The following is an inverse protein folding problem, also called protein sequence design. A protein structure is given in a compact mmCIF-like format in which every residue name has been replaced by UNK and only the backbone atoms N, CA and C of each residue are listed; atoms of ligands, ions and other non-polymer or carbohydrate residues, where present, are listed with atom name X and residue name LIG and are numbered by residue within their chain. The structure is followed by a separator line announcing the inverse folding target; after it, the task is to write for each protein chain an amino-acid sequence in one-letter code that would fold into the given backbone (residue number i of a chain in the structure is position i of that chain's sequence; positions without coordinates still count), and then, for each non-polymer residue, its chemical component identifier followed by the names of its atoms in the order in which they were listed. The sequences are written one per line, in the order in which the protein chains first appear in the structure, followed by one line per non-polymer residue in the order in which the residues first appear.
data_IF_177938794827
#
_entry.id   IF_177938794827
#
_cell.length_a   1.000
_cell.length_b   1.000
_cell.length_c   1.000
_cell.angle_alpha   90.00
_cell.angle_beta   90.00
_cell.angle_gamma   90.00
#
_symmetry.space_group_name_H-M   'P 1'
#
loop_
_entity.id
_entity.type
_entity.pdbx_description
1 polymer ?
#
# COMPACT_ATOMS: atom_id res chain seq x y z
N UNK A 1 17.67 24.29 -17.34
CA UNK A 1 17.38 23.28 -18.59
C UNK A 1 16.07 23.65 -19.10
N UNK A 2 15.90 24.52 -20.08
CA UNK A 2 14.72 24.99 -20.38
C UNK A 2 14.05 24.16 -21.71
N UNK A 3 12.69 23.53 -21.61
CA UNK A 3 12.16 23.38 -23.22
C UNK A 3 11.12 24.43 -23.48
N UNK A 4 11.74 24.69 -25.13
CA UNK A 4 10.91 25.58 -25.79
C UNK A 4 9.71 24.38 -26.29
N UNK A 5 8.57 24.93 -26.05
CA UNK A 5 6.77 24.74 -26.97
C UNK A 5 6.80 25.39 -27.75
N UNK A 6 6.44 24.83 -28.66
CA UNK A 6 5.61 25.32 -30.25
C UNK A 6 4.43 26.38 -29.76
N UNK A 7 3.52 26.88 -30.09
CA UNK A 7 2.21 27.42 -29.96
C UNK A 7 0.79 26.06 -30.35
N UNK A 8 0.55 26.12 -28.94
CA UNK A 8 -0.31 25.09 -28.44
C UNK A 8 0.64 23.72 -28.28
N UNK A 9 1.66 23.47 -28.63
CA UNK A 9 1.96 22.41 -28.09
C UNK A 9 1.99 22.25 -26.77
N UNK A 10 1.59 20.78 -26.54
CA UNK A 10 1.54 20.22 -24.90
C UNK A 10 2.80 19.38 -25.14
N UNK A 11 3.59 19.34 -23.79
CA UNK A 11 4.76 17.93 -23.67
C UNK A 11 4.76 17.57 -22.13
N UNK A 12 4.56 16.55 -22.17
CA UNK A 12 4.89 16.10 -20.90
C UNK A 12 6.40 15.84 -20.48
N UNK A 13 6.84 16.43 -19.19
CA UNK A 13 7.68 16.77 -18.94
C UNK A 13 8.48 15.52 -17.24
N UNK A 14 8.94 14.52 -17.49
CA UNK A 14 8.97 13.85 -17.05
C UNK A 14 9.72 14.33 -16.00
N UNK A 15 9.65 14.20 -14.36
CA UNK A 15 10.28 14.48 -13.22
C UNK A 15 10.53 13.42 -12.71
N UNK A 16 11.86 13.31 -12.21
CA UNK A 16 12.21 12.08 -11.63
C UNK A 16 12.88 12.53 -10.66
N UNK A 17 13.16 12.10 -9.10
CA UNK A 17 13.38 12.50 -7.99
C UNK A 17 13.89 11.20 -7.16
N UNK A 18 15.55 10.98 -7.89
CA UNK A 18 16.47 9.55 -7.37
C UNK A 18 17.01 10.40 -5.93
N UNK A 19 16.58 9.20 -4.82
CA UNK A 19 17.48 9.56 -3.39
C UNK A 19 18.71 9.20 -3.75
N UNK A 20 19.83 9.92 -3.52
CA UNK A 20 21.04 9.74 -4.45
C UNK A 20 22.11 9.38 -2.65
N UNK A 21 21.52 8.05 -1.52
CA UNK A 21 21.50 7.40 -0.74
C UNK A 21 20.91 7.93 0.83
N UNK A 22 21.41 7.53 1.50
CA UNK A 22 20.26 7.49 2.97
C UNK A 22 20.38 9.31 3.11
N UNK A 23 19.28 9.76 3.47
CA UNK A 23 18.43 11.36 3.93
C UNK A 23 17.97 11.55 5.11
N UNK A 24 18.40 12.47 6.30
CA UNK A 24 17.93 12.52 7.04
C UNK A 24 16.13 12.92 6.91
N UNK A 25 15.70 12.55 8.27
CA UNK A 25 14.09 11.97 8.48
C UNK A 25 14.07 14.00 8.78
N UNK A 26 12.84 14.35 7.83
CA UNK A 26 12.45 15.98 8.21
C UNK A 26 13.01 16.35 6.20
N UNK A 27 13.66 16.02 5.66
CA UNK A 27 14.13 16.55 3.93
C UNK A 27 13.19 16.79 3.59
N UNK A 28 13.51 17.49 2.64
CA UNK A 28 12.35 17.93 1.75
C UNK A 28 13.31 18.16 0.53
N UNK A 29 13.03 17.43 -0.78
CA UNK A 29 13.30 17.08 -2.30
C UNK A 29 12.47 17.63 -3.24
N UNK A 30 12.97 19.27 -3.47
CA UNK A 30 11.78 20.14 -4.55
C UNK A 30 12.26 19.58 -5.98
N UNK A 31 11.54 19.67 -6.88
CA UNK A 31 11.81 20.20 -8.20
C UNK A 31 10.84 21.48 -8.55
N UNK A 32 11.09 22.59 -8.60
CA UNK A 32 10.28 23.72 -8.94
C UNK A 32 9.69 23.48 -10.83
N UNK A 33 9.30 23.12 -11.38
CA UNK A 33 8.74 23.47 -12.75
C UNK A 33 7.75 24.61 -13.24
N UNK A 34 8.70 25.84 -13.57
CA UNK A 34 8.03 26.88 -13.82
C UNK A 34 7.82 26.93 -15.78
N UNK A 35 6.75 27.60 -15.68
CA UNK A 35 6.80 27.92 -17.33
C UNK A 35 6.83 29.51 -17.36
N UNK A 36 7.60 29.89 -18.41
CA UNK A 36 7.46 31.54 -19.32
C UNK A 36 7.09 31.41 -20.24
N UNK A 37 6.75 32.79 -21.04
CA UNK A 37 6.37 32.98 -22.26
C UNK A 37 7.59 33.59 -22.24
N UNK A 38 8.57 33.49 -23.65
CA UNK A 38 9.83 34.50 -24.15
C UNK A 38 8.95 35.52 -25.55
N UNK A 39 8.80 36.73 -24.99
CA UNK A 39 8.90 37.36 -26.99
C UNK A 39 10.04 37.96 -27.02
N UNK A 40 10.19 37.56 -28.11
CA UNK A 40 11.58 38.59 -29.20
C UNK A 40 11.26 40.05 -29.15
N UNK A 41 11.05 40.96 -28.87
CA UNK A 41 11.12 42.22 -29.74
C UNK A 41 12.29 42.46 -30.08
N UNK A 42 11.82 42.80 -31.78
CA UNK A 42 13.10 43.32 -32.82
C UNK A 42 12.87 44.83 -33.30
N UNK A 43 13.99 45.55 -33.24
CA UNK A 43 13.89 46.95 -33.39
C UNK A 43 13.53 47.30 -34.85
N UNK A 44 12.30 48.05 -34.88
CA UNK A 44 11.92 47.97 -35.97
C UNK A 44 12.79 48.92 -37.58
N UNK A 45 13.74 49.41 -36.50
CA UNK A 45 14.92 50.21 -37.21
C UNK A 45 16.38 50.05 -37.09
N UNK A 46 16.89 48.64 -36.41
CA UNK A 46 17.40 47.83 -36.44
C UNK A 46 17.00 46.44 -36.20
N UNK A 47 16.95 45.62 -37.41
CA UNK A 47 17.09 44.04 -37.35
C UNK A 47 17.47 43.72 -36.22
N UNK A 48 19.10 43.81 -35.91
CA UNK A 48 20.06 43.35 -35.14
C UNK A 48 19.99 44.19 -33.43
N UNK A 49 19.18 44.98 -33.24
CA UNK A 49 18.92 45.19 -31.96
C UNK A 49 17.26 44.13 -31.44
N UNK A 50 18.06 42.96 -30.71
CA UNK A 50 16.94 42.60 -30.25
C UNK A 50 16.65 42.36 -29.04
N UNK A 51 15.25 42.36 -28.42
CA UNK A 51 15.04 42.34 -26.88
C UNK A 51 14.37 40.94 -26.75
N UNK A 52 14.83 40.16 -25.70
CA UNK A 52 13.95 38.85 -25.00
C UNK A 52 13.23 39.56 -23.66
N UNK A 53 11.95 39.73 -23.65
CA UNK A 53 11.09 39.64 -22.67
C UNK A 53 10.68 38.29 -22.11
N UNK A 54 10.68 38.01 -20.47
CA UNK A 54 10.61 36.84 -19.97
C UNK A 54 9.74 37.35 -19.16
N UNK A 55 8.16 36.41 -19.39
CA UNK A 55 6.63 36.66 -18.14
C UNK A 55 6.82 35.34 -17.74
N UNK A 56 6.75 35.18 -16.61
CA UNK A 56 5.75 33.72 -16.01
C UNK A 56 4.47 33.92 -15.91
N UNK A 57 3.93 32.38 -16.04
CA UNK A 57 2.66 31.69 -16.60
C UNK A 57 2.18 31.27 -15.38
N UNK A 58 3.11 30.66 -14.61
CA UNK A 58 2.85 29.40 -13.75
C UNK A 58 3.72 28.35 -13.52
N UNK A 59 4.06 27.71 -12.60
CA UNK A 59 4.07 26.73 -12.16
C UNK A 59 4.13 25.05 -11.04
N UNK A 60 4.23 24.32 -10.92
CA UNK A 60 4.40 23.17 -9.97
C UNK A 60 5.47 22.64 -9.51
N UNK A 61 5.43 22.74 -8.06
CA UNK A 61 6.54 22.27 -7.30
C UNK A 61 6.16 20.51 -6.82
N UNK A 62 7.04 19.67 -7.28
CA UNK A 62 7.15 18.58 -7.28
C UNK A 62 8.14 18.02 -6.16
N UNK A 63 7.39 17.62 -4.60
CA UNK A 63 8.10 17.36 -3.49
C UNK A 63 8.50 15.89 -3.07
N UNK A 64 9.55 15.28 -2.62
CA UNK A 64 9.71 14.37 -1.66
C UNK A 64 10.22 14.29 -0.57
N UNK A 65 9.48 13.69 0.53
CA UNK A 65 9.34 14.08 2.20
C UNK A 65 9.98 13.03 2.40
N UNK A 66 11.52 13.09 3.15
CA UNK A 66 11.80 12.07 3.85
C UNK A 66 11.04 11.92 5.60
N UNK A 67 10.05 11.02 5.67
CA UNK A 67 9.57 10.70 7.00
C UNK A 67 10.12 9.64 7.71
N UNK A 68 9.84 8.92 8.92
CA UNK A 68 9.60 8.41 9.74
C UNK A 68 8.55 8.25 9.37
N UNK A 69 8.08 6.44 9.47
CA UNK A 69 6.47 6.19 9.53
C UNK A 69 6.13 5.68 10.78
N UNK A 70 5.29 6.02 11.38
CA UNK A 70 4.73 5.92 12.61
C UNK A 70 3.58 4.62 12.22
N UNK A 71 3.35 4.15 13.87
CA UNK A 71 2.50 3.09 14.11
C UNK A 71 1.42 3.74 14.83
N UNK A 72 0.38 3.33 14.54
CA UNK A 72 -0.89 3.65 15.50
C UNK A 72 -1.38 2.13 15.87
N UNK A 73 -1.93 1.83 17.18
CA UNK A 73 -2.82 1.00 17.39
C UNK A 73 -3.82 1.96 18.15
N UNK A 74 -5.23 1.23 18.18
CA UNK A 74 -6.65 1.48 18.96
C UNK A 74 -6.89 0.55 19.72
N UNK A 75 -7.64 0.70 20.51
CA UNK A 75 -9.15 -0.08 20.98
C UNK A 75 -10.15 0.61 21.58
N UNK A 76 -11.50 0.38 21.24
CA UNK A 76 -12.71 1.01 21.26
C UNK A 76 -13.45 0.52 22.28
N UNK A 77 -14.32 0.52 23.16
CA UNK A 77 -15.27 -0.35 24.28
C UNK A 77 -16.09 0.77 24.15
N UNK A 78 -17.40 -0.22 24.36
CA UNK A 78 -18.53 0.67 24.05
C UNK A 78 -19.42 0.58 25.88
N UNK A 79 -19.16 1.88 26.75
CA UNK A 79 -20.04 2.22 28.17
C UNK A 79 -20.84 2.66 28.04
N UNK A 80 -21.59 2.98 26.91
CA UNK A 80 -22.49 3.89 26.77
C UNK A 80 -22.44 5.38 25.61
N UNK A 81 -20.81 5.24 25.98
CA UNK A 81 -20.08 6.21 25.34
C UNK A 81 -19.01 5.10 24.38
N UNK A 82 -18.09 5.70 23.50
CA UNK A 82 -17.45 5.13 22.91
C UNK A 82 -16.45 5.21 23.47
N UNK A 83 -15.21 4.82 24.48
CA UNK A 83 -13.96 4.73 24.79
C UNK A 83 -13.06 4.36 23.74
N UNK A 84 -12.52 5.24 22.96
CA UNK A 84 -11.18 4.83 22.32
C UNK A 84 -9.66 5.34 22.95
N UNK A 85 -9.02 4.23 23.26
CA UNK A 85 -7.41 4.33 23.44
C UNK A 85 -6.51 3.49 22.70
N UNK A 86 -5.79 4.41 23.03
CA UNK A 86 -4.57 4.17 21.58
C UNK A 86 -3.09 4.65 21.85
N UNK A 87 -2.18 3.93 20.79
CA UNK A 87 -1.29 4.68 20.96
C UNK A 87 -0.48 4.69 19.78
N UNK A 88 0.21 5.97 19.41
CA UNK A 88 1.14 6.58 17.96
C UNK A 88 2.31 6.32 19.11
N UNK A 89 3.40 5.15 17.69
CA UNK A 89 4.86 5.14 18.55
C UNK A 89 5.86 4.88 17.41
N UNK A 90 6.80 5.57 17.40
CA UNK A 90 7.82 5.78 16.56
C UNK A 90 9.07 5.26 16.84
N UNK A 91 9.71 4.57 16.29
CA UNK A 91 11.21 3.82 16.79
C UNK A 91 12.29 5.19 17.31
N UNK A 92 11.37 6.62 16.65
CA UNK A 92 12.71 7.85 17.66
C UNK A 92 11.53 8.78 18.09
N UNK A 93 10.17 8.22 18.27
CA UNK A 93 9.32 8.91 19.10
C UNK A 93 9.33 10.00 20.21
N UNK A 94 10.40 10.60 20.90
CA UNK A 94 10.88 11.22 22.08
C UNK A 94 11.40 12.91 21.06
N UNK A 95 12.13 12.25 20.15
CA UNK A 95 12.82 13.09 18.98
C UNK A 95 11.83 14.16 18.35
N UNK A 96 10.62 13.38 18.15
CA UNK A 96 9.59 13.97 17.32
C UNK A 96 8.27 14.20 17.86
N UNK A 97 8.34 14.56 19.63
CA UNK A 97 7.12 15.19 20.38
C UNK A 97 7.33 16.16 20.29
N UNK A 98 6.61 17.35 20.75
CA UNK A 98 6.73 18.39 20.51
C UNK A 98 5.45 18.95 21.92
N UNK A 99 6.06 19.23 22.88
CA UNK A 99 5.26 19.83 24.45
C UNK A 99 3.75 20.82 23.82
N UNK A 100 4.79 21.71 22.85
CA UNK A 100 3.48 22.85 22.79
C UNK A 100 2.29 22.40 21.49
N UNK A 101 2.88 21.81 20.82
CA UNK A 101 2.05 21.46 19.67
C UNK A 101 2.34 20.01 19.61
N UNK A 102 1.65 19.36 20.83
CA UNK A 102 1.63 17.59 20.49
C UNK A 102 0.99 16.96 19.69
N UNK A 103 1.08 16.11 18.83
CA UNK A 103 0.48 15.82 17.79
C UNK A 103 -0.73 15.15 18.29
N UNK A 104 -1.99 15.32 17.16
CA UNK A 104 -3.41 14.77 17.28
C UNK A 104 -3.69 13.59 16.68
N UNK A 105 -4.51 12.74 17.11
CA UNK A 105 -4.82 11.75 16.62
C UNK A 105 -6.42 11.56 16.31
N UNK A 106 -7.11 11.67 14.91
CA UNK A 106 -8.68 12.02 14.78
C UNK A 106 -9.48 10.19 15.06
N UNK A 107 -10.11 10.22 15.88
CA UNK A 107 -10.97 9.26 16.43
C UNK A 107 -12.11 9.20 15.33
N UNK A 108 -12.36 8.22 14.72
CA UNK A 108 -13.71 8.64 13.23
C UNK A 108 -14.58 7.16 13.80
N UNK A 109 -16.21 7.60 14.27
CA UNK A 109 -16.95 6.23 14.29
C UNK A 109 -16.62 5.96 12.66
N UNK A 110 -17.56 4.68 12.50
CA UNK A 110 -17.92 4.08 11.53
C UNK A 110 -19.14 3.19 12.20
N UNK A 111 -19.75 2.92 10.83
CA UNK A 111 -21.44 2.05 11.02
C UNK A 111 -20.94 0.59 10.73
N UNK A 112 -21.99 0.00 10.94
CA UNK A 112 -21.79 -1.63 9.98
C UNK A 112 -21.58 -1.42 8.72
N UNK A 113 -21.78 -0.57 8.17
CA UNK A 113 -21.67 -0.97 6.27
C UNK A 113 -20.25 0.09 5.79
N UNK A 114 -19.58 0.25 7.00
CA UNK A 114 -18.03 0.83 6.87
C UNK A 114 -18.75 2.54 6.45
N UNK A 115 -19.60 3.07 6.32
CA UNK A 115 -19.68 4.02 6.18
C UNK A 115 -19.12 5.27 7.48
N UNK A 116 -18.48 6.31 7.08
CA UNK A 116 -18.31 6.93 8.06
C UNK A 116 -19.37 8.10 8.95
N UNK A 117 -19.69 8.24 9.61
CA UNK A 117 -20.27 8.94 10.66
C UNK A 117 -19.84 10.43 10.86
N UNK A 118 -20.48 11.38 10.00
CA UNK A 118 -20.16 12.88 10.02
C UNK A 118 -20.27 13.90 10.94
N UNK A 119 -21.65 13.07 11.85
CA UNK A 119 -21.65 14.47 12.77
C UNK A 119 -21.25 14.14 14.04
N UNK A 120 -21.15 15.00 14.62
CA UNK A 120 -20.47 15.21 16.00
C UNK A 120 -21.29 14.88 16.76
N UNK A 121 -20.88 13.61 17.78
CA UNK A 121 -19.94 14.13 18.43
C UNK A 121 -19.25 12.70 18.34
N UNK A 122 -19.70 11.56 16.90
CA UNK A 122 -19.06 10.81 16.35
C UNK A 122 -17.64 10.65 16.00
N UNK A 123 -17.00 11.88 15.66
CA UNK A 123 -15.41 11.62 15.83
C UNK A 123 -15.06 12.86 16.49
N UNK A 124 -13.72 12.60 17.12
CA UNK A 124 -13.13 13.31 17.96
C UNK A 124 -11.49 13.76 17.61
N UNK A 125 -10.55 14.61 17.47
CA UNK A 125 -9.37 15.40 17.99
C UNK A 125 -9.06 14.90 19.11
N UNK A 126 -8.03 14.24 19.28
CA UNK A 126 -7.36 14.11 20.39
C UNK A 126 -5.82 14.57 20.14
N UNK A 127 -5.46 14.78 21.48
CA UNK A 127 -3.87 15.15 21.72
C UNK A 127 -3.48 14.06 22.37
N UNK A 128 -1.80 13.57 21.69
CA UNK A 128 -1.23 12.96 21.84
C UNK A 128 -0.74 12.89 23.10
N UNK A 129 -0.16 11.87 23.77
CA UNK A 129 0.62 12.27 25.44
C UNK A 129 2.07 12.27 24.54
N UNK A 130 2.67 12.79 25.94
CA UNK A 130 4.38 12.21 25.32
C UNK A 130 5.26 10.61 25.39
N UNK A 131 4.09 9.93 25.74
CA UNK A 131 4.42 8.48 25.89
C UNK A 131 3.85 7.83 24.82
N UNK A 132 3.43 8.69 23.32
CA UNK A 132 2.68 8.24 22.20
C UNK A 132 1.19 8.08 22.79
N UNK A 133 0.54 7.43 24.29
CA UNK A 133 -0.47 7.47 24.25
C UNK A 133 -1.82 8.33 24.17
N UNK A 134 -3.08 7.87 23.70
CA UNK A 134 -4.23 9.24 23.40
C UNK A 134 -5.92 8.43 23.99
N UNK A 135 -6.47 9.17 24.52
CA UNK A 135 -7.69 8.43 24.49
C UNK A 135 -8.94 10.13 24.09
N UNK A 136 -10.21 9.41 23.51
CA UNK A 136 -11.14 9.86 23.12
C UNK A 136 -12.33 9.43 23.37
N UNK A 137 -13.67 9.96 23.60
CA UNK A 137 -14.66 9.29 23.66
C UNK A 137 -15.84 9.87 22.33
N UNK A 138 -15.99 9.19 21.54
CA UNK A 138 -16.66 9.39 20.58
C UNK A 138 -18.45 8.90 20.96
N UNK A 139 -19.24 9.21 20.37
CA UNK A 139 -20.89 8.94 20.36
C UNK A 139 -21.87 8.93 19.41
N UNK A 140 -22.94 7.82 19.23
CA UNK A 140 -23.57 8.30 17.72
C UNK A 140 -24.78 7.24 18.45
N UNK A 141 -26.17 8.02 18.18
CA UNK A 141 -27.90 7.04 18.45
C UNK A 141 -27.62 6.57 17.16
N UNK A 142 -27.53 7.18 15.97
CA UNK A 142 -28.36 7.07 14.64
C UNK A 142 -26.96 7.67 13.45
N UNK A 143 -26.30 6.56 12.82
CA UNK A 143 -26.17 5.30 12.94
C UNK A 143 -25.68 4.51 14.12
N UNK A 144 -25.79 3.99 14.76
CA UNK A 144 -24.67 3.43 15.93
C UNK A 144 -23.37 3.33 15.60
N UNK A 145 -22.65 3.43 16.02
CA UNK A 145 -20.83 3.00 15.68
C UNK A 145 -20.65 1.71 15.82
N UNK A 146 -20.27 1.02 14.94
CA UNK A 146 -19.70 -0.69 15.17
C UNK A 146 -18.25 -0.90 15.59
N UNK A 147 -17.72 0.00 14.52
CA UNK A 147 -16.20 0.10 14.02
C UNK A 147 -15.55 1.78 15.03
N UNK A 148 -14.44 1.83 14.77
CA UNK A 148 -13.58 3.12 15.07
C UNK A 148 -12.43 3.16 14.06
N UNK A 149 -12.01 4.45 13.93
CA UNK A 149 -11.13 4.24 12.97
C UNK A 149 -9.79 5.17 13.69
N UNK A 150 -8.77 5.45 13.96
CA UNK A 150 -7.91 6.39 14.25
C UNK A 150 -6.77 6.79 12.96
N UNK A 151 -7.21 7.90 13.06
CA UNK A 151 -6.14 8.58 12.09
C UNK A 151 -4.67 9.63 12.57
N UNK A 152 -3.78 9.65 11.91
CA UNK A 152 -3.02 10.40 11.79
C UNK A 152 -2.26 11.15 11.07
N UNK A 153 -2.58 12.28 10.71
CA UNK A 153 -2.65 13.14 9.93
C UNK A 153 -1.10 13.04 9.21
N UNK A 154 -0.12 13.03 9.59
CA UNK A 154 1.89 13.29 10.17
C UNK A 154 1.74 14.59 10.06
N UNK A 155 3.62 14.65 10.39
CA UNK A 155 3.78 15.93 10.67
C UNK A 155 4.97 16.03 9.28
N UNK A 156 5.38 17.07 10.15
CA UNK A 156 7.07 17.71 8.86
C UNK A 156 8.03 16.67 8.90
N UNK A 157 8.02 15.33 9.96
CA UNK A 157 8.59 14.48 10.50
C UNK A 157 8.29 13.42 10.28
N UNK A 158 7.21 12.66 10.73
CA UNK A 158 6.07 11.64 11.17
C UNK A 158 5.37 11.84 9.79
N UNK A 159 5.21 10.12 9.24
CA UNK A 159 4.62 10.06 7.87
C UNK A 159 2.73 9.63 8.41
N UNK A 160 1.70 9.89 8.06
CA UNK A 160 0.59 9.57 8.11
C UNK A 160 0.28 8.09 8.60
N UNK A 161 -0.79 8.23 9.34
CA UNK A 161 -0.66 6.51 9.71
C UNK A 161 -2.30 6.12 10.36
N UNK A 162 -2.46 4.59 10.06
CA UNK A 162 -4.22 4.37 10.62
C UNK A 162 -3.70 3.24 11.56
N UNK A 163 -5.06 3.03 11.95
CA UNK A 163 -5.08 1.85 12.83
C UNK A 163 -5.78 0.67 12.04
N UNK A 164 -6.45 1.26 11.09
CA UNK A 164 -7.37 0.50 10.37
C UNK A 164 -9.14 0.65 11.02
N UNK A 165 -9.93 -0.16 10.64
CA UNK A 165 -11.22 -0.07 11.83
C UNK A 165 -10.83 -1.33 12.35
N UNK A 166 -11.35 -0.59 13.70
CA UNK A 166 -11.34 -1.82 14.97
C UNK A 166 -12.67 -1.58 15.76
N UNK A 167 -13.41 -3.38 16.19
CA UNK A 167 -14.61 -2.94 16.32
C UNK A 167 -14.80 -2.46 17.83
N UNK A 168 -15.42 -2.31 17.75
CA UNK A 168 -16.64 -1.75 18.75
C UNK A 168 -16.50 -2.54 19.96
N UNK A 169 -16.06 -2.89 21.47
CA UNK A 169 -16.13 -4.05 22.17
C UNK A 169 -17.42 -3.94 22.80
N UNK A 170 -18.37 -4.08 24.00
CA UNK A 170 -18.90 -4.79 25.00
C UNK A 170 -17.67 -5.05 26.09
N UNK A 171 -18.25 -3.78 27.37
CA UNK A 171 -16.99 -3.63 28.55
C UNK A 171 -16.90 -5.60 29.26
N UNK A 172 -17.85 -6.20 28.96
CA UNK A 172 -17.75 -7.43 29.42
C UNK A 172 -17.96 -8.64 28.23
N UNK A 173 -17.63 -8.33 26.91
CA UNK A 173 -17.79 -9.10 25.58
C UNK A 173 -16.46 -10.10 26.32
N UNK A 174 -16.30 -11.25 26.25
CA UNK A 174 -15.22 -12.40 26.22
C UNK A 174 -14.17 -11.69 24.95
N UNK A 175 -13.37 -12.00 25.10
CA UNK A 175 -12.32 -11.65 24.02
C UNK A 175 -13.16 -12.62 22.53
N UNK A 176 -13.07 -11.73 21.18
CA UNK A 176 -13.76 -12.53 20.31
C UNK A 176 -13.53 -13.64 20.33
N UNK A 177 -14.24 -15.10 20.66
CA UNK A 177 -13.55 -16.31 20.20
C UNK A 177 -13.27 -16.30 18.98
N UNK A 178 -11.55 -17.34 18.66
CA UNK A 178 -11.58 -17.62 17.32
C UNK A 178 -11.91 -18.93 17.27
N UNK A 179 -12.40 -19.16 16.14
CA UNK A 179 -12.37 -20.34 15.59
C UNK A 179 -12.07 -21.15 14.68
N UNK A 180 -11.58 -22.67 14.56
CA UNK A 180 -10.91 -23.10 13.77
C UNK A 180 -12.03 -23.46 12.30
N UNK A 181 -11.66 -23.59 11.63
CA UNK A 181 -11.82 -23.42 10.77
C UNK A 181 -11.56 -25.39 9.53
N UNK A 182 -12.42 -25.76 9.31
CA UNK A 182 -12.32 -27.35 9.21
C UNK A 182 -12.09 -27.55 7.37
N UNK A 183 -12.53 -26.65 6.59
CA UNK A 183 -12.72 -26.34 5.63
C UNK A 183 -12.50 -25.36 4.64
N UNK A 184 -12.49 -25.15 3.80
CA UNK A 184 -12.35 -23.64 2.78
C UNK A 184 -13.84 -23.34 2.34
N UNK A 185 -14.88 -24.29 2.46
CA UNK A 185 -16.06 -23.53 2.45
C UNK A 185 -16.67 -22.72 3.54
N UNK A 186 -16.27 -23.02 4.62
CA UNK A 186 -16.46 -21.79 5.79
C UNK A 186 -15.72 -20.61 5.77
N UNK A 187 -14.90 -20.23 4.52
CA UNK A 187 -14.37 -19.20 3.74
C UNK A 187 -14.89 -18.26 3.33
N UNK A 188 -16.07 -17.01 3.71
CA UNK A 188 -16.81 -16.29 2.84
C UNK A 188 -16.22 -15.44 1.75
N UNK A 189 -16.41 -15.94 0.39
CA UNK A 189 -16.29 -15.17 -0.78
C UNK A 189 -14.14 -15.31 -1.00
N UNK A 190 -13.48 -16.37 -0.84
CA UNK A 190 -12.07 -16.59 -0.28
C UNK A 190 -11.21 -15.32 -1.53
N UNK A 191 -10.18 -15.08 -1.39
CA UNK A 191 -9.08 -14.97 -2.18
C UNK A 191 -8.38 -16.38 -2.11
N UNK A 192 -7.84 -16.63 -3.41
CA UNK A 192 -7.03 -17.85 -3.51
C UNK A 192 -5.44 -18.12 -3.98
N UNK A 193 -4.77 -18.68 -3.48
CA UNK A 193 -3.47 -18.63 -3.90
C UNK A 193 -2.87 -20.26 -3.94
N UNK A 194 -2.65 -20.55 -5.22
CA UNK A 194 -2.80 -21.81 -5.51
C UNK A 194 -1.40 -22.22 -6.10
N UNK A 195 -0.11 -21.67 -5.96
CA UNK A 195 0.98 -21.30 -6.17
C UNK A 195 1.38 -21.99 -7.83
N UNK A 196 0.67 -22.61 -8.61
CA UNK A 196 0.49 -22.89 -9.72
C UNK A 196 0.85 -22.24 -11.08
N UNK A 197 1.24 -20.69 -10.73
CA UNK A 197 1.41 -19.82 -11.55
C UNK A 197 2.76 -19.20 -11.75
N UNK A 198 3.42 -20.31 -10.67
CA UNK A 198 5.28 -19.39 -10.34
C UNK A 198 5.63 -20.70 -10.64
N UNK A 199 6.59 -20.76 -11.70
CA UNK A 199 7.80 -21.62 -12.16
C UNK A 199 8.53 -22.27 -10.56
N UNK A 200 8.71 -23.49 -10.83
CA UNK A 200 9.23 -24.86 -10.01
C UNK A 200 10.70 -23.83 -8.83
N UNK A 201 10.72 -24.02 -7.99
CA UNK A 201 11.59 -23.44 -7.07
C UNK A 201 11.87 -22.09 -7.08
N UNK A 202 10.69 -21.07 -7.49
CA UNK A 202 10.67 -19.34 -7.46
C UNK A 202 10.38 -18.89 -5.76
N UNK A 203 11.25 -17.88 -5.51
CA UNK A 203 11.27 -17.44 -4.30
C UNK A 203 9.90 -16.90 -4.53
N UNK A 204 8.93 -16.62 -3.56
CA UNK A 204 7.66 -16.25 -3.59
C UNK A 204 7.90 -15.05 -3.26
N UNK A 205 8.18 -14.46 -1.79
CA UNK A 205 8.55 -13.24 -1.23
C UNK A 205 7.30 -12.06 -1.69
N UNK A 206 7.27 -11.23 -2.68
CA UNK A 206 6.10 -10.26 -2.57
C UNK A 206 4.73 -10.71 -3.69
N UNK A 207 5.42 -11.75 -4.80
CA UNK A 207 4.70 -12.22 -5.92
C UNK A 207 3.33 -11.63 -5.76
N UNK A 208 2.96 -12.05 -4.94
CA UNK A 208 1.23 -11.75 -4.59
C UNK A 208 0.91 -10.99 -3.34
N UNK A 209 1.89 -10.09 -3.32
CA UNK A 209 1.59 -8.52 -2.77
C UNK A 209 0.57 -7.71 -3.28
N UNK A 210 1.08 -7.21 -4.82
CA UNK A 210 0.34 -6.54 -5.88
C UNK A 210 -1.27 -6.82 -6.29
N UNK A 211 -1.58 -8.25 -6.10
CA UNK A 211 -2.55 -8.91 -6.64
C UNK A 211 -3.56 -8.96 -5.58
N UNK A 212 -3.11 -9.82 -4.47
CA UNK A 212 -3.81 -10.24 -3.28
C UNK A 212 -3.50 -9.60 -2.08
N UNK A 213 -2.49 -9.07 -2.03
CA UNK A 213 -2.18 -8.34 -0.31
C UNK A 213 -1.44 -9.04 0.12
N UNK A 214 -1.26 -10.16 -0.27
CA UNK A 214 0.11 -11.34 0.75
C UNK A 214 1.44 -11.37 0.37
N UNK A 215 2.28 -11.25 1.57
CA UNK A 215 3.52 -11.19 1.66
C UNK A 215 4.16 -12.47 1.99
N UNK A 216 5.07 -13.56 1.69
CA UNK A 216 5.90 -14.24 2.53
C UNK A 216 7.02 -13.78 2.70
N UNK A 217 7.72 -14.16 4.35
CA UNK A 217 8.72 -13.82 4.55
C UNK A 217 9.73 -14.04 3.80
N UNK A 218 11.01 -13.12 3.20
CA UNK A 218 12.34 -13.44 2.68
C UNK A 218 13.40 -12.73 3.43
N UNK A 219 14.13 -13.98 4.48
CA UNK A 219 14.81 -12.99 5.41
C UNK A 219 16.11 -14.43 4.97
N UNK A 220 17.47 -13.75 5.95
CA UNK A 220 18.14 -14.82 6.07
C UNK A 220 17.97 -15.94 6.95
N UNK A 221 16.76 -15.87 7.77
CA UNK A 221 16.47 -16.89 8.41
C UNK A 221 15.52 -18.25 8.16
N UNK A 222 14.69 -17.75 6.98
CA UNK A 222 13.61 -18.45 5.92
C UNK A 222 13.20 -17.29 4.73
N UNK A 223 12.48 -18.54 3.67
CA UNK A 223 12.03 -17.73 2.40
C UNK A 223 10.81 -19.01 2.52
N UNK A 224 9.78 -18.48 1.33
CA UNK A 224 8.93 -19.45 0.99
C UNK A 224 9.19 -19.41 -0.34
N UNK A 225 9.24 -20.88 -1.00
CA UNK A 225 9.72 -21.20 -2.35
C UNK A 225 8.92 -21.87 -2.79
N UNK A 226 8.14 -22.13 -4.31
CA UNK A 226 7.70 -22.95 -4.96
C UNK A 226 8.64 -24.47 -5.32
N UNK A 227 7.23 -25.90 -4.53
CA UNK A 227 8.21 -27.01 -4.98
C UNK A 227 7.29 -27.91 -5.79
N UNK A 228 7.83 -27.79 -7.19
CA UNK A 228 6.84 -29.10 -8.17
C UNK A 228 6.68 -30.65 -7.11
N UNK A 229 5.32 -30.87 -7.83
CA UNK A 229 5.12 -32.61 -7.52
C UNK A 229 6.23 -33.14 -8.19
N UNK A 230 7.14 -33.55 -7.30
CA UNK A 230 8.41 -34.91 -7.96
C UNK A 230 8.06 -36.14 -7.59
N UNK A 231 8.76 -37.42 -7.80
CA UNK A 231 8.51 -38.61 -7.10
C UNK A 231 9.39 -38.41 -5.61
N UNK A 232 8.25 -38.81 -4.54
CA UNK A 232 9.15 -38.87 -3.37
C UNK A 232 8.79 -37.42 -2.19
N UNK A 233 8.16 -36.46 -3.22
CA UNK A 233 7.74 -35.38 -2.37
C UNK A 233 6.58 -35.59 -1.95
N UNK A 234 5.95 -34.88 -0.87
CA UNK A 234 4.13 -34.60 -0.42
C UNK A 234 3.88 -33.97 -2.03
N UNK A 235 2.87 -34.63 -2.64
CA UNK A 235 1.56 -34.35 -3.10
C UNK A 235 0.89 -33.29 -3.14
N UNK A 236 1.00 -31.93 -4.35
CA UNK A 236 -0.26 -30.93 -3.74
C UNK A 236 -1.40 -31.30 -3.86
N UNK A 237 -2.23 -30.71 -3.10
CA UNK A 237 -3.60 -30.64 -3.36
C UNK A 237 -4.48 -29.65 -4.68
N UNK A 238 -3.75 -28.70 -5.22
CA UNK A 238 -3.25 -28.13 -6.30
C UNK A 238 -2.23 -28.52 -7.23
N UNK A 239 -2.09 -28.90 -8.51
CA UNK A 239 -1.10 -28.93 -9.16
C UNK A 239 -0.77 -28.02 -9.99
N UNK A 240 0.56 -28.17 -10.38
CA UNK A 240 1.69 -28.90 -10.23
C UNK A 240 2.49 -28.18 -8.27
N UNK A 241 2.31 -27.41 -7.99
CA UNK A 241 2.93 -26.74 -7.08
C UNK A 241 2.70 -26.73 -5.52
N UNK A 242 3.70 -26.33 -4.42
CA UNK A 242 3.04 -25.94 -3.73
C UNK A 242 4.30 -25.08 -2.49
N UNK A 243 4.14 -24.39 -1.60
CA UNK A 243 4.97 -23.44 -1.41
C UNK A 243 5.55 -24.36 0.61
N UNK A 244 6.93 -24.24 0.05
CA UNK A 244 7.81 -24.74 1.09
C UNK A 244 8.26 -24.08 2.35
N UNK A 245 8.61 -23.59 3.04
CA UNK A 245 9.45 -23.06 3.90
C UNK A 245 10.78 -23.16 3.75
N UNK A 246 11.54 -22.84 3.03
CA UNK A 246 13.17 -22.67 3.51
C UNK A 246 13.90 -22.19 4.16
N UNK A 247 13.46 -22.38 5.74
CA UNK A 247 14.17 -22.12 6.82
C UNK A 247 15.48 -22.40 6.84
N UNK A 248 16.59 -21.88 7.46
CA UNK A 248 17.53 -22.07 7.56
C UNK A 248 18.30 -22.75 8.60
N UNK A 249 16.55 -22.91 10.07
CA UNK A 249 16.39 -23.94 10.88
C UNK A 249 15.26 -24.36 10.95
N UNK A 250 14.61 -25.40 10.47
CA UNK A 250 13.14 -25.84 10.13
C UNK A 250 12.69 -26.14 11.19
N UNK A 251 13.27 -26.19 12.45
CA UNK A 251 12.80 -26.49 14.14
C UNK A 251 12.55 -25.17 14.72
N UNK A 252 12.93 -24.36 14.43
CA UNK A 252 12.73 -23.05 14.76
C UNK A 252 12.04 -21.86 13.94
N UNK A 253 12.07 -21.77 12.71
CA UNK A 253 11.43 -20.85 12.13
C UNK A 253 10.56 -20.77 11.52
N UNK A 254 9.06 -20.85 12.00
CA UNK A 254 7.76 -21.15 10.96
C UNK A 254 7.65 -20.35 9.58
N UNK A 255 6.90 -21.04 8.83
CA UNK A 255 6.73 -20.08 7.38
C UNK A 255 5.40 -18.89 8.03
N UNK A 256 5.96 -17.31 7.97
CA UNK A 256 4.83 -16.45 7.90
C UNK A 256 4.41 -16.16 6.84
N UNK A 257 3.60 -15.48 7.05
CA UNK A 257 2.66 -14.91 6.13
C UNK A 257 2.05 -13.47 6.56
N UNK A 258 2.19 -12.63 5.64
CA UNK A 258 1.64 -11.03 5.93
C UNK A 258 0.63 -10.45 5.34
N UNK A 259 -0.25 -9.91 5.53
CA UNK A 259 -1.33 -9.34 4.82
C UNK A 259 -0.68 -7.40 4.51
N UNK A 260 -1.23 -7.01 3.69
CA UNK A 260 -1.75 -5.58 3.51
C UNK A 260 -2.70 -4.92 4.40
N UNK A 261 -4.10 -5.87 4.55
CA UNK A 261 -4.98 -5.50 4.57
C UNK A 261 -5.91 -6.44 5.78
N UNK A 262 -6.24 -6.18 6.82
CA UNK A 262 -6.63 -6.76 7.51
C UNK A 262 -7.80 -8.02 7.46
N UNK A 263 -7.48 -9.54 7.95
CA UNK A 263 -8.77 -10.44 7.49
C UNK A 263 -9.01 -11.00 8.75
N UNK A 264 -10.58 -11.51 8.20
CA UNK A 264 -11.40 -12.01 8.97
C UNK A 264 -10.82 -13.81 9.36
N UNK A 265 -10.96 -14.22 7.95
CA UNK A 265 -10.56 -15.85 8.08
C UNK A 265 -9.13 -16.26 7.22
N UNK A 266 -8.45 -17.19 7.44
CA UNK A 266 -7.22 -17.54 6.97
C UNK A 266 -7.14 -19.11 6.91
N UNK A 267 -7.00 -19.49 5.50
CA UNK A 267 -6.95 -21.17 6.10
C UNK A 267 -6.26 -21.42 4.35
N UNK A 268 -5.70 -22.69 5.26
CA UNK A 268 -4.45 -23.24 3.64
C UNK A 268 -4.46 -24.88 4.10
N UNK A 269 -4.27 -25.70 2.96
CA UNK A 269 -3.84 -27.23 3.05
C UNK A 269 -2.40 -27.49 3.52
N UNK A 270 -1.79 -28.47 4.71
CA UNK A 270 -0.70 -28.42 5.08
C UNK A 270 -0.09 -29.91 4.79
N UNK A 271 1.18 -30.39 4.81
CA UNK A 271 1.26 -31.67 4.46
C UNK A 271 2.85 -32.01 4.81
N UNK A 272 3.78 -32.40 5.48
CA UNK A 272 4.89 -32.90 6.28
C UNK A 272 6.02 -33.02 5.31
N UNK A 273 5.42 -33.71 4.51
CA UNK A 273 6.85 -34.69 3.42
C UNK A 273 7.16 -35.31 4.22
N UNK A 274 7.15 -35.70 5.62
CA UNK A 274 7.84 -36.94 5.78
C UNK A 274 7.03 -38.34 6.27
N UNK A 275 7.14 -39.49 5.84
CA UNK A 275 6.57 -40.52 5.73
C UNK A 275 6.43 -41.75 7.31
N UNK A 276 5.58 -41.43 7.79
CA UNK A 276 5.29 -42.41 9.40
C UNK A 276 5.67 -41.06 10.58
N UNK A 277 5.86 -39.61 10.59
CA UNK A 277 6.46 -39.00 11.67
C UNK A 277 4.47 -38.10 11.84
N UNK A 278 4.46 -38.25 12.85
CA UNK A 278 3.12 -37.90 13.97
C UNK A 278 3.15 -36.80 13.98
N UNK A 279 3.65 -35.70 13.47
CA UNK A 279 4.39 -34.28 13.42
C UNK A 279 2.72 -33.47 13.89
N UNK A 280 3.27 -32.53 15.09
CA UNK A 280 1.41 -31.69 15.16
C UNK A 280 2.17 -30.29 14.05
N UNK A 281 0.60 -29.80 14.02
CA UNK A 281 1.10 -28.39 12.75
C UNK A 281 0.21 -27.85 12.96
N UNK A 282 1.05 -26.24 13.73
CA UNK A 282 0.40 -25.22 14.23
C UNK A 282 -0.14 -23.64 13.80
N UNK A 283 -1.46 -23.68 13.55
CA UNK A 283 -1.74 -22.43 12.44
C UNK A 283 -1.80 -21.52 13.45
N UNK A 284 -1.11 -20.42 13.70
CA UNK A 284 -1.02 -18.97 14.71
C UNK A 284 -1.29 -18.06 13.96
N UNK A 285 -2.57 -17.14 14.31
CA UNK A 285 -2.80 -15.66 13.77
C UNK A 285 -2.60 -14.52 14.84
N UNK A 286 -2.17 -13.62 14.08
CA UNK A 286 -1.66 -12.00 14.88
C UNK A 286 -2.22 -10.95 14.25
N UNK A 287 -2.37 -9.92 15.55
CA UNK A 287 -3.13 -8.31 14.76
C UNK A 287 -1.75 -7.71 14.55
N UNK A 288 -1.78 -6.54 13.78
CA UNK A 288 -0.99 -5.53 13.68
C UNK A 288 0.24 -5.31 14.82
N UNK A 289 0.07 -5.55 15.40
CA UNK A 289 0.90 -4.58 17.10
C UNK A 289 1.75 -6.48 17.04
N UNK A 290 1.39 -7.46 16.61
CA UNK A 290 2.35 -8.79 16.70
C UNK A 290 1.44 -9.67 18.05
N UNK A 291 0.38 -9.73 18.72
CA UNK A 291 -0.16 -10.18 19.65
C UNK A 291 -1.05 -11.71 19.26
N UNK A 292 -0.65 -12.12 19.48
CA UNK A 292 -1.97 -13.51 19.34
C UNK A 292 -3.39 -13.55 19.43
N UNK A 293 -4.03 -13.49 18.01
CA UNK A 293 -5.25 -13.53 18.33
C UNK A 293 -5.54 -14.97 18.83
N UNK A 294 -5.33 -15.66 17.70
CA UNK A 294 -5.68 -17.07 17.58
C UNK A 294 -4.79 -18.10 17.45
N UNK A 295 -4.80 -19.51 17.66
CA UNK A 295 -3.84 -20.66 17.67
C UNK A 295 -4.99 -22.10 17.18
N UNK A 296 -4.84 -22.45 16.39
CA UNK A 296 -5.34 -24.24 16.16
C UNK A 296 -4.48 -24.67 16.19
N UNK A 297 -4.44 -26.14 16.16
CA UNK A 297 -3.50 -27.17 16.10
C UNK A 297 -4.02 -28.60 15.45
N UNK A 298 -3.41 -29.32 14.18
CA UNK A 298 -3.82 -30.34 14.12
C UNK A 298 -2.57 -31.38 13.99
N UNK A 299 -2.91 -32.50 14.80
CA UNK A 299 -2.48 -33.67 15.01
C UNK A 299 -2.04 -34.91 14.69
N UNK A 300 -2.14 -35.84 13.89
CA UNK A 300 -0.60 -35.75 12.94
C UNK A 300 -1.01 -34.58 11.89
N UNK A 301 0.03 -33.82 11.11
CA UNK A 301 -0.10 -33.61 9.72
C UNK A 301 0.34 -34.30 9.25
N UNK A 302 -0.65 -34.84 7.93
CA UNK A 302 -0.38 -36.09 6.69
C UNK A 302 0.38 -35.58 6.31
N UNK A 303 1.43 -36.41 5.61
CA UNK A 303 2.49 -36.71 4.35
C UNK A 303 2.40 -35.96 3.10
N UNK A 304 1.06 -35.96 2.69
CA UNK A 304 0.61 -35.24 1.12
C UNK A 304 0.28 -33.76 1.89
N UNK A 305 0.09 -33.13 0.99
CA UNK A 305 -0.70 -31.44 1.25
C UNK A 305 -2.02 -31.90 1.12
N UNK A 306 -2.89 -32.34 1.63
CA UNK A 306 -3.90 -33.13 2.20
C UNK A 306 -5.29 -32.00 3.24
N UNK A 307 -4.40 -31.72 4.68
CA UNK A 307 -4.81 -31.66 6.02
C UNK A 307 -5.40 -30.01 5.47
N UNK A 308 -6.90 -29.43 6.00
CA UNK A 308 -6.88 -28.41 5.89
C UNK A 308 -7.17 -27.67 7.45
N UNK A 309 -6.08 -26.66 7.23
CA UNK A 309 -6.12 -26.04 8.94
C UNK A 309 -6.81 -24.63 8.59
N UNK A 310 -7.61 -24.20 9.42
CA UNK A 310 -8.29 -22.36 9.06
C UNK A 310 -8.02 -21.78 10.88
N UNK A 311 -8.16 -20.79 10.53
CA UNK A 311 -8.51 -20.06 11.72
C UNK A 311 -9.90 -18.89 11.22
N UNK A 312 -10.70 -18.13 12.34
CA UNK A 312 -11.73 -17.10 11.90
C UNK A 312 -11.80 -16.46 13.27
N UNK A 313 -11.37 -15.00 13.33
CA UNK A 313 -11.37 -13.93 14.00
C UNK A 313 -12.64 -13.29 13.41
N UNK A 314 -13.70 -13.34 14.16
CA UNK A 314 -14.75 -12.64 14.08
C UNK A 314 -15.10 -10.91 14.05
N UNK A 315 -13.87 -10.36 15.07
CA UNK A 315 -12.91 -8.82 15.21
C UNK A 315 -12.42 -8.41 13.81
N UNK A 316 -12.14 -9.29 13.15
CA UNK A 316 -11.28 -9.01 11.55
C UNK A 316 -9.88 -8.33 11.94
N UNK A 317 -9.06 -9.19 12.79
CA UNK A 317 -8.49 -8.20 13.18
C UNK A 317 -6.81 -8.86 12.69
N UNK A 318 -7.17 -10.18 11.80
CA UNK A 318 -5.78 -10.94 11.46
C UNK A 318 -4.99 -10.56 10.25
N UNK A 319 -3.59 -9.54 11.32
CA UNK A 319 -2.54 -8.95 10.07
C UNK A 319 -1.81 -10.00 9.42
N UNK A 320 -1.12 -11.11 10.34
CA UNK A 320 -0.27 -12.04 9.85
C UNK A 320 -0.71 -13.30 10.46
N UNK A 321 -0.21 -14.58 9.86
CA UNK A 321 -0.16 -15.89 10.57
C UNK A 321 1.22 -16.21 10.34
N UNK A 322 1.22 -17.63 11.10
CA UNK A 322 2.45 -18.50 10.88
C UNK A 322 1.90 -20.16 10.77
N UNK A 323 2.65 -21.05 10.23
CA UNK A 323 2.15 -22.34 10.31
C UNK A 323 4.04 -23.06 11.47
N UNK A 324 3.92 -23.30 11.99
CA UNK A 324 4.74 -23.67 12.12
C UNK A 324 4.57 -25.54 12.61
N UNK A 325 5.34 -26.26 12.44
CA UNK A 325 5.73 -27.78 12.87
C UNK A 325 6.62 -28.36 14.13
N UNK A 326 7.01 -27.01 15.01
CA UNK A 326 7.37 -27.30 16.27
C UNK A 326 8.90 -28.10 15.96
N UNK A 327 9.47 -28.67 17.09
CA UNK A 327 10.54 -29.06 16.96
C UNK A 327 11.04 -30.06 15.73
N UNK A 328 10.32 -30.12 14.87
CA UNK A 328 10.61 -31.58 14.11
C UNK A 328 11.41 -31.43 12.91
N UNK A 329 12.30 -30.99 13.18
CA UNK A 329 13.50 -30.57 11.77
C UNK A 329 12.89 -30.77 10.47
N UNK A 330 11.01 -30.82 9.87
CA UNK A 330 10.81 -30.74 8.76
C UNK A 330 10.55 -29.40 8.29
N UNK A 331 10.37 -28.74 7.07
CA UNK A 331 10.10 -27.64 6.62
C UNK A 331 8.44 -27.66 6.43
N UNK A 332 7.91 -26.71 6.74
CA UNK A 332 6.48 -26.31 6.35
C UNK A 332 6.18 -26.64 4.86
N UNK A 333 5.19 -27.17 4.66
CA UNK A 333 4.44 -27.28 3.05
C UNK A 333 2.99 -26.71 3.39
N UNK A 334 2.80 -26.09 2.30
CA UNK A 334 1.64 -25.61 2.25
C UNK A 334 0.83 -25.17 0.79
N UNK A 335 -0.81 -25.27 0.50
CA UNK A 335 -1.25 -24.94 -1.00
C UNK A 335 -2.27 -25.13 -0.54
N UNK A 336 -3.02 -24.14 -1.86
CA UNK A 336 -4.37 -23.51 -1.80
C UNK A 336 -4.81 -22.81 -0.67
N UNK A 337 -3.75 -21.52 -0.55
CA UNK A 337 -3.84 -20.09 0.59
C UNK A 337 -5.38 -19.94 0.00
N UNK A 338 -6.29 -19.68 1.24
CA UNK A 338 -7.41 -19.17 1.22
C UNK A 338 -7.13 -17.67 2.47
N UNK A 339 -8.40 -17.07 2.03
CA UNK A 339 -8.36 -15.90 3.07
C UNK A 339 -9.36 -14.92 2.80
N UNK A 340 -9.41 -13.92 3.66
CA UNK A 340 -11.30 -13.28 3.53
C UNK A 340 -10.92 -11.76 4.71
N UNK A 341 -11.55 -10.73 4.31
CA UNK A 341 -11.94 -10.54 3.33
C UNK A 341 -10.79 -10.21 1.75
N UNK A 342 -11.36 -10.62 0.51
CA UNK A 342 -10.74 -10.60 -0.34
C UNK A 342 -11.27 -9.35 -1.42
N UNK A 343 -10.63 -8.48 -1.38
CA UNK A 343 -11.04 -7.33 -2.59
C UNK A 343 -10.05 -7.57 -3.77
N UNK A 344 -10.33 -7.94 -5.14
CA UNK A 344 -9.42 -8.04 -5.97
C UNK A 344 -8.83 -6.82 -6.11
N UNK A 345 -7.75 -6.74 -6.45
CA UNK A 345 -7.12 -5.37 -7.42
C UNK A 345 -7.39 -5.23 -8.35
N UNK A 346 -8.26 -3.35 -8.50
CA UNK A 346 -9.01 -3.41 -9.25
C UNK A 346 -7.76 -3.55 -10.75
N UNK A 347 -8.14 -3.96 -11.98
CA UNK A 347 -6.72 -4.31 -13.22
C UNK A 347 -5.83 -3.06 -13.19
N UNK A 348 -5.00 -3.36 -12.69
CA UNK A 348 -3.51 -2.41 -12.22
C UNK A 348 -4.16 -1.71 -13.96
N UNK A 349 -3.78 -0.59 -14.23
CA UNK A 349 -4.15 0.03 -15.08
C UNK A 349 -2.73 -0.29 -16.32
N UNK A 350 -3.57 -0.83 -17.56
CA UNK A 350 -2.32 -1.13 -18.56
C UNK A 350 -1.34 -0.30 -18.67
N UNK A 351 -0.36 0.00 -18.52
CA UNK A 351 0.88 0.89 -19.09
C UNK A 351 0.16 1.26 -20.47
N UNK A 352 -0.54 2.45 -20.38
CA UNK A 352 -0.92 2.76 -21.96
C UNK A 352 -0.09 2.43 -22.60
N UNK A 353 0.73 1.67 -24.24
CA UNK A 353 1.13 1.85 -24.33
C UNK A 353 1.75 3.09 -25.32
N UNK A 354 2.80 3.75 -24.75
CA UNK A 354 3.62 5.07 -25.01
C UNK A 354 3.66 4.73 -26.44
N UNK A 355 3.00 5.93 -27.60
CA UNK A 355 3.25 5.59 -29.35
C UNK A 355 4.66 5.64 -28.95
N UNK A 356 4.95 4.14 -29.87
CA UNK A 356 6.76 4.24 -30.19
C UNK A 356 7.00 5.45 -30.81
N UNK A 357 8.04 6.23 -30.41
CA UNK A 357 8.54 7.38 -30.79
C UNK A 357 8.27 6.98 -32.84
N UNK A 358 7.55 8.28 -33.56
CA UNK A 358 7.30 8.01 -34.90
C UNK A 358 9.00 8.28 -35.06
N UNK A 359 9.46 7.81 -36.42
CA UNK A 359 11.07 7.24 -37.15
C UNK A 359 11.19 8.92 -36.80
N UNK A 360 12.14 9.48 -36.61
CA UNK A 360 12.89 10.75 -36.87
C UNK A 360 13.14 10.74 -38.19
N UNK A 361 12.62 11.68 -39.20
CA UNK A 361 12.87 11.48 -40.45
C UNK A 361 14.29 11.96 -40.89
N UNK A 362 15.05 11.18 -41.62
CA UNK A 362 16.20 10.98 -42.16
C UNK A 362 16.79 12.16 -42.94
N UNK A 363 17.44 12.99 -42.36
CA UNK A 363 17.55 14.62 -43.27
C UNK A 363 17.95 14.38 -44.24
N UNK A 364 17.27 14.68 -45.88
CA UNK A 364 17.65 14.59 -47.12
C UNK A 364 18.61 15.56 -46.99
N UNK A 365 19.76 15.45 -47.52
CA UNK A 365 20.74 16.76 -47.46
C UNK A 365 20.08 17.24 -48.50
N UNK A 366 19.92 18.65 -47.89
CA UNK A 366 19.33 20.07 -48.78
C UNK A 366 20.35 20.21 -49.97
N UNK A 367 20.01 21.02 -51.02
CA UNK A 367 21.07 21.07 -51.85
C UNK A 367 21.30 22.56 -51.96
N UNK A 368 22.17 23.38 -52.22
CA UNK A 368 22.41 24.86 -51.63
C UNK A 368 21.83 25.58 -51.75
N UNK A 369 20.82 26.68 -50.43
CA UNK A 369 20.21 27.88 -51.15
C UNK A 369 20.45 28.36 -51.84
N UNK A 370 19.79 29.27 -52.73
CA UNK A 370 20.04 30.32 -53.99
C UNK A 370 20.01 31.23 -52.86
N UNK A 371 20.69 32.21 -53.20
CA UNK A 371 20.70 33.49 -52.59
C UNK A 371 19.24 34.50 -52.45
N UNK A 372 18.72 35.27 -51.45
CA UNK A 372 17.82 35.53 -51.67
C UNK A 372 17.52 37.17 -52.10
N UNK A 373 16.62 36.78 -53.19
CA UNK A 373 16.19 38.06 -53.67
C UNK A 373 14.94 38.47 -52.70
N UNK A 374 14.72 39.76 -52.55
CA UNK A 374 14.30 40.77 -51.84
C UNK A 374 12.95 40.78 -52.19
N UNK A 375 11.67 40.25 -51.71
CA UNK A 375 10.30 40.53 -52.31
C UNK A 375 9.81 41.39 -51.01
N UNK A 376 9.17 42.55 -51.34
CA UNK A 376 8.20 42.97 -50.36
C UNK A 376 6.94 42.15 -49.68
N UNK A 377 6.52 42.79 -48.39
CA UNK A 377 5.56 42.05 -47.54
C UNK A 377 4.19 42.78 -47.64
N UNK A 378 3.62 41.93 -48.15
CA UNK A 378 1.82 42.08 -48.25
C UNK A 378 1.30 42.01 -47.14
N UNK A 379 1.01 42.23 -46.04
CA UNK A 379 -0.20 42.01 -44.67
C UNK A 379 -1.22 42.06 -45.07
N UNK A 380 -1.79 40.92 -44.27
CA UNK A 380 -3.43 40.67 -44.39
C UNK A 380 -3.37 39.98 -43.01
N UNK A 381 -4.88 40.00 -42.36
CA UNK A 381 -4.89 40.10 -40.82
C UNK A 381 -5.57 39.15 -40.06
N UNK A 382 -5.25 39.07 -38.84
CA UNK A 382 -5.28 37.77 -37.87
C UNK A 382 -6.89 37.41 -38.02
N UNK A 383 -7.45 36.48 -37.71
CA UNK A 383 -8.66 35.67 -37.52
C UNK A 383 -8.72 34.94 -36.15
N UNK A 384 -9.29 35.79 -35.27
CA UNK A 384 -9.42 35.01 -33.59
C UNK A 384 -10.52 33.96 -33.84
N UNK A 385 -10.32 32.74 -32.98
CA UNK A 385 -11.06 31.71 -32.82
C UNK A 385 -11.05 31.60 -31.44
N UNK A 386 -11.93 30.88 -30.48
CA UNK A 386 -12.68 31.64 -29.65
C UNK A 386 -12.26 30.43 -28.11
N UNK A 387 -11.93 31.03 -26.78
CA UNK A 387 -11.85 30.33 -25.62
C UNK A 387 -12.73 28.71 -25.54
N UNK A 388 -12.71 28.09 -24.99
CA UNK A 388 -13.00 26.78 -23.73
C UNK A 388 -12.86 26.70 -22.98
N UNK A 389 -13.77 26.55 -21.71
CA UNK A 389 -13.71 27.06 -20.47
C UNK A 389 -13.02 25.67 -19.75
N UNK A 390 -12.21 26.64 -18.66
CA UNK A 390 -11.09 25.19 -18.28
C UNK A 390 -12.52 24.83 -16.58
N UNK A 391 -12.57 23.52 -16.37
CA UNK A 391 -13.73 23.13 -15.53
C UNK A 391 -12.79 23.23 -14.23
N UNK A 392 -13.48 23.96 -13.03
CA UNK A 392 -13.69 24.37 -11.89
C UNK A 392 -13.04 23.74 -10.89
N UNK A 393 -11.49 23.65 -10.46
CA UNK A 393 -11.58 23.07 -9.15
C UNK A 393 -11.87 24.10 -7.95
N UNK A 394 -12.71 23.81 -7.15
CA UNK A 394 -13.69 24.28 -5.54
C UNK A 394 -12.42 23.73 -4.49
N UNK A 395 -11.84 25.06 -4.66
CA UNK A 395 -10.80 24.43 -2.85
C UNK A 395 -11.72 25.37 -1.92
N UNK A 396 -12.21 24.41 -0.68
CA UNK A 396 -12.75 24.99 0.15
C UNK A 396 -11.74 25.77 1.12
N UNK A 397 -12.13 26.88 1.63
CA UNK A 397 -11.70 28.29 2.64
C UNK A 397 -11.08 27.19 3.81
N UNK A 398 -10.09 27.48 4.66
CA UNK A 398 -9.88 26.99 6.33
C UNK A 398 -11.52 27.55 6.71
#
# INVERSE_FOLDING_TARGET
MGVMLDPNEVRELPVVIKPQGPAVVGSIFGVDVQASSQRKLVNDLDPNDIHIEFKPLGGVRVEARVLERPQIECKATDHGEILVQGKLSSPNWEKFYDEKNPPQVMIQGVDENRNFITRQPAWSAVQVSQDGSFEGFIYSREPDIKEALCLFAGTDKLASASSGFVPVLEPNQPPPQCTELFSPTQIPAPGLINFDDLPDATVIKDHYGPTHGVFFEESAAARALTVADATGLPLSHSRPNTARNDAANPSTTPMLIRFDSLKTHVGLYMGNGAVGAAIPGTLSAYDSAGNLICQVTNSPVPFNVAEFIGVHDTAGRISSVTLDYGQAGNAEVIDDFYFAPFVPSGPTPTPTDTPEPSPTPTETPMPPSPTPTNTPIVRNPVIAAPYLPVKEIIALPP
#
